data_IF_923744327714
#
_entry.id   IF_923744327714
#
_cell.length_a   1.000
_cell.length_b   1.000
_cell.length_c   1.000
_cell.angle_alpha   90.00
_cell.angle_beta   90.00
_cell.angle_gamma   90.00
#
_symmetry.space_group_name_H-M   'P 1'
#
loop_
_entity.id
_entity.type
_entity.pdbx_description
1 polymer ?
#
# COMPACT_ATOMS: atom_id res chain seq x y z
N UNK A 1 20.06 18.43 17.62
CA UNK A 1 19.42 18.71 15.96
C UNK A 1 19.49 20.40 15.55
N UNK A 2 18.20 20.90 16.40
CA UNK A 2 17.30 21.72 16.53
C UNK A 2 17.99 22.55 16.82
N UNK A 3 19.00 22.76 18.11
CA UNK A 3 19.94 23.82 18.41
C UNK A 3 21.11 24.05 17.89
N UNK A 4 21.92 22.66 17.65
CA UNK A 4 23.06 23.03 17.14
C UNK A 4 23.28 22.46 15.80
N UNK A 5 22.14 22.55 15.11
CA UNK A 5 22.36 22.11 13.51
C UNK A 5 22.77 21.05 13.36
N UNK A 6 23.29 19.78 14.97
CA UNK A 6 23.93 18.59 14.05
C UNK A 6 23.46 17.54 14.25
N UNK A 7 23.62 16.79 13.05
CA UNK A 7 22.78 15.39 13.72
C UNK A 7 23.73 14.01 14.04
N UNK A 8 23.30 14.02 15.06
CA UNK A 8 24.10 12.77 16.25
C UNK A 8 23.63 11.67 16.09
N UNK A 9 24.35 10.80 15.26
CA UNK A 9 24.16 9.23 14.85
C UNK A 9 23.93 8.19 16.40
N UNK A 10 23.33 7.30 15.87
CA UNK A 10 22.83 6.14 16.87
C UNK A 10 24.01 5.82 18.28
N UNK A 11 25.11 5.93 17.95
CA UNK A 11 25.94 5.72 18.74
C UNK A 11 26.06 6.81 19.31
N UNK A 12 26.39 8.02 19.19
CA UNK A 12 26.56 8.68 20.10
C UNK A 12 25.18 9.49 20.94
N UNK A 13 24.17 9.43 19.96
CA UNK A 13 22.78 9.42 21.20
C UNK A 13 22.66 8.07 22.09
N UNK A 14 23.43 6.91 21.63
CA UNK A 14 23.36 5.76 23.04
C UNK A 14 24.24 6.38 24.41
N UNK A 15 25.85 6.71 23.35
CA UNK A 15 26.16 7.00 25.07
C UNK A 15 25.85 8.32 25.42
N UNK A 16 25.32 9.22 25.43
CA UNK A 16 24.53 10.40 25.53
C UNK A 16 23.49 9.96 26.76
N UNK A 17 22.83 8.98 26.31
CA UNK A 17 21.41 8.51 26.54
C UNK A 17 21.19 7.35 27.92
N UNK A 18 22.48 6.65 27.56
CA UNK A 18 22.23 5.06 28.59
C UNK A 18 22.14 5.33 29.84
N UNK A 19 22.32 6.76 30.40
CA UNK A 19 22.40 6.51 31.57
C UNK A 19 21.27 7.25 32.04
N UNK A 20 20.37 7.85 31.19
CA UNK A 20 19.13 8.70 32.10
C UNK A 20 18.11 7.88 32.38
N UNK A 21 17.08 8.34 33.52
CA UNK A 21 15.66 7.56 34.23
C UNK A 21 15.32 6.93 32.96
N UNK A 22 14.96 7.53 32.09
CA UNK A 22 13.97 6.87 30.97
C UNK A 22 14.28 5.59 30.50
N UNK A 23 16.07 5.65 29.73
CA UNK A 23 16.16 5.06 28.74
C UNK A 23 16.21 3.92 29.83
N UNK A 24 16.66 4.33 31.50
CA UNK A 24 16.95 2.92 32.43
C UNK A 24 15.29 1.94 32.70
N UNK A 25 14.42 2.65 32.54
CA UNK A 25 13.23 2.64 32.55
C UNK A 25 12.70 1.38 31.49
N UNK A 26 12.70 1.70 30.53
CA UNK A 26 12.36 0.62 29.45
C UNK A 26 13.97 -0.58 29.06
N UNK A 27 13.51 -1.53 28.58
CA UNK A 27 14.44 -2.79 28.80
C UNK A 27 15.38 -2.50 27.31
N UNK A 28 16.59 -2.40 28.17
CA UNK A 28 17.62 -2.11 27.22
C UNK A 28 17.72 -1.96 25.74
N UNK A 29 17.17 -3.57 24.98
CA UNK A 29 16.65 -3.80 24.15
C UNK A 29 15.20 -2.80 23.16
N UNK A 30 14.53 -2.65 23.65
CA UNK A 30 13.61 -1.24 23.50
C UNK A 30 13.83 0.04 23.22
N UNK A 31 14.73 0.06 24.52
CA UNK A 31 15.33 1.43 24.68
C UNK A 31 16.29 1.86 23.15
N UNK A 32 17.07 1.38 23.14
CA UNK A 32 17.79 0.66 21.92
C UNK A 32 17.41 0.64 20.57
N UNK A 33 16.18 0.11 19.92
CA UNK A 33 15.26 0.48 19.17
C UNK A 33 14.42 1.54 18.84
N UNK A 34 14.19 2.28 20.00
CA UNK A 34 13.93 3.85 19.77
C UNK A 34 14.49 4.75 19.97
N UNK A 35 15.80 4.59 19.87
CA UNK A 35 16.95 5.16 19.65
C UNK A 35 17.42 5.39 17.92
N UNK A 36 17.49 3.87 17.37
CA UNK A 36 17.55 3.67 16.08
C UNK A 36 16.41 4.48 15.36
N UNK A 37 15.28 4.01 15.72
CA UNK A 37 13.77 4.55 15.16
C UNK A 37 14.10 6.23 14.86
N UNK A 38 14.35 6.76 15.48
CA UNK A 38 14.92 7.91 15.41
C UNK A 38 16.18 8.33 14.62
N UNK A 39 17.08 7.38 15.08
CA UNK A 39 18.32 7.69 13.54
C UNK A 39 17.69 7.34 12.23
N UNK A 40 17.04 5.98 11.96
CA UNK A 40 16.20 5.95 10.74
C UNK A 40 15.17 7.19 10.12
N UNK A 41 14.68 8.23 11.25
CA UNK A 41 13.94 9.28 10.69
C UNK A 41 14.35 10.14 10.06
N UNK A 42 15.67 10.46 10.81
CA UNK A 42 16.63 11.83 10.50
C UNK A 42 17.12 10.88 9.18
N UNK A 43 17.58 9.65 8.94
CA UNK A 43 18.35 9.58 7.51
C UNK A 43 17.38 9.26 6.46
N UNK A 44 16.21 9.08 6.74
CA UNK A 44 15.13 9.28 5.52
C UNK A 44 14.99 10.66 5.05
N UNK A 45 14.87 11.51 6.22
CA UNK A 45 14.77 12.93 5.90
C UNK A 45 16.21 13.26 5.24
N UNK A 46 17.02 13.15 5.63
CA UNK A 46 18.42 13.69 4.75
C UNK A 46 18.41 12.56 3.25
N UNK A 47 17.96 11.43 3.33
CA UNK A 47 17.58 11.06 1.88
C UNK A 47 16.49 11.91 0.63
N UNK A 48 15.08 11.61 1.54
CA UNK A 48 14.43 13.02 1.02
C UNK A 48 15.17 14.17 0.29
N UNK A 49 15.67 14.68 1.51
CA UNK A 49 16.49 16.30 0.95
C UNK A 49 17.68 16.01 -0.55
N UNK A 50 18.38 14.87 -0.51
CA UNK A 50 19.20 14.42 -1.99
C UNK A 50 18.48 14.40 -2.67
N UNK A 51 17.22 13.24 -3.08
CA UNK A 51 16.32 13.45 -3.95
C UNK A 51 15.88 14.78 -4.25
N UNK A 52 15.23 15.56 -3.45
CA UNK A 52 14.78 16.59 -3.92
C UNK A 52 16.32 17.64 -3.94
N UNK A 53 17.25 17.79 -4.39
CA UNK A 53 18.17 18.30 -4.92
C UNK A 53 18.84 18.00 -6.45
N UNK A 54 18.07 16.57 -6.88
CA UNK A 54 18.39 16.15 -7.79
C UNK A 54 17.25 16.11 -8.65
N UNK A 55 15.95 16.88 -8.31
CA UNK A 55 14.83 17.20 -9.20
C UNK A 55 14.27 15.90 -9.43
N UNK A 56 13.97 15.23 -7.82
CA UNK A 56 13.55 14.05 -8.20
C UNK A 56 12.34 13.76 -7.14
N UNK A 57 12.28 14.91 -6.24
CA UNK A 57 11.67 14.75 -4.89
C UNK A 57 11.08 16.54 -4.94
N UNK A 58 10.01 16.64 -4.62
CA UNK A 58 9.37 18.06 -4.28
C UNK A 58 9.93 18.48 -2.92
N UNK A 59 10.75 19.65 -2.56
CA UNK A 59 11.18 19.87 -1.24
C UNK A 59 9.78 20.52 -0.51
N UNK A 60 9.01 21.37 -0.75
CA UNK A 60 7.87 21.22 -0.02
C UNK A 60 6.84 20.51 0.95
N UNK A 61 6.94 19.04 0.16
CA UNK A 61 6.87 17.61 0.89
C UNK A 61 7.47 17.30 2.26
N UNK A 62 8.78 17.94 1.96
CA UNK A 62 9.58 17.44 2.79
C UNK A 62 9.71 17.81 4.24
N UNK A 63 9.20 17.09 5.80
CA UNK A 63 9.01 17.54 6.72
C UNK A 63 10.30 16.79 7.37
N UNK A 64 11.10 18.32 8.21
CA UNK A 64 11.62 17.52 9.47
C UNK A 64 11.16 16.86 10.89
N UNK A 65 11.72 15.46 11.51
CA UNK A 65 11.22 14.87 12.26
C UNK A 65 10.88 15.67 13.58
N UNK A 66 10.22 15.63 14.13
CA UNK A 66 9.34 16.88 15.18
C UNK A 66 9.47 15.66 16.73
N UNK A 67 9.64 16.63 17.73
CA UNK A 67 9.61 16.05 18.73
C UNK A 67 7.89 15.36 19.27
N UNK A 68 7.54 14.40 19.52
CA UNK A 68 6.51 14.04 20.32
C UNK A 68 6.03 14.65 21.04
N UNK A 69 4.89 15.25 20.97
CA UNK A 69 3.46 16.11 22.10
C UNK A 69 3.75 15.27 23.59
N UNK A 70 4.16 16.45 24.58
CA UNK A 70 4.15 15.83 26.06
C UNK A 70 3.57 14.12 26.27
N UNK A 71 2.31 14.48 25.75
CA UNK A 71 1.64 13.13 26.15
C UNK A 71 1.43 12.20 25.12
N UNK A 72 1.90 12.24 24.29
CA UNK A 72 2.08 11.43 22.83
C UNK A 72 2.28 9.88 23.44
N UNK A 73 2.07 8.95 22.78
CA UNK A 73 2.53 7.55 22.97
C UNK A 73 3.14 7.12 21.91
N UNK A 74 4.51 6.47 22.00
CA UNK A 74 5.53 5.96 20.84
C UNK A 74 5.25 4.71 20.80
N UNK A 75 5.81 3.78 19.68
CA UNK A 75 5.23 2.48 19.25
C UNK A 75 6.65 1.61 20.45
N UNK A 76 6.38 0.61 20.60
CA UNK A 76 7.04 0.40 21.23
C UNK A 76 7.49 -1.13 20.51
N UNK A 77 8.79 -1.31 20.83
CA UNK A 77 9.44 -2.17 19.44
C UNK A 77 10.59 -3.41 20.20
N UNK A 78 10.18 -4.33 20.06
CA UNK A 78 11.01 -5.78 20.65
C UNK A 78 11.56 -6.49 19.49
N UNK A 79 13.02 -6.24 19.69
CA UNK A 79 13.62 -6.91 18.27
C UNK A 79 14.37 -8.19 19.24
N UNK A 80 14.59 -8.51 20.23
CA UNK A 80 15.27 -9.82 20.69
C UNK A 80 13.53 -10.53 21.18
N UNK A 81 13.07 -11.58 20.91
CA UNK A 81 12.22 -12.47 21.33
C UNK A 81 12.22 -13.60 21.44
N UNK A 82 12.03 -14.16 22.76
CA UNK A 82 11.96 -15.22 23.78
C UNK A 82 10.54 -15.49 23.63
N UNK A 83 10.04 -16.77 22.89
CA UNK A 83 8.83 -17.50 22.91
C UNK A 83 9.27 -18.14 23.88
N UNK A 84 8.08 -18.97 24.28
CA UNK A 84 8.06 -19.49 25.86
C UNK A 84 6.95 -20.90 24.94
N UNK A 85 7.41 -22.60 25.25
CA UNK A 85 6.90 -23.41 24.59
C UNK A 85 5.29 -23.00 24.31
N UNK A 86 4.10 -21.96 25.05
CA UNK A 86 3.04 -21.77 24.80
C UNK A 86 2.57 -21.40 23.98
N UNK A 87 3.40 -20.33 23.29
CA UNK A 87 3.43 -19.06 22.02
C UNK A 87 3.27 -18.31 23.08
N UNK A 88 3.26 -17.97 23.94
CA UNK A 88 3.36 -16.94 24.74
C UNK A 88 4.59 -15.97 24.70
N UNK A 89 4.58 -14.91 23.98
CA UNK A 89 6.04 -13.89 24.43
C UNK A 89 5.13 -12.83 25.58
N UNK A 90 6.46 -12.88 26.48
CA UNK A 90 6.36 -12.21 27.56
C UNK A 90 7.36 -10.57 27.67
N UNK A 91 6.51 -9.39 27.73
CA UNK A 91 6.94 -8.27 27.37
C UNK A 91 8.47 -8.06 28.44
N UNK A 92 9.43 -7.91 27.75
CA UNK A 92 10.39 -7.94 28.47
C UNK A 92 10.81 -6.11 29.98
N UNK A 93 10.54 -6.25 31.12
CA UNK A 93 10.72 -5.46 31.72
C UNK A 93 12.13 -5.00 32.49
N UNK A 94 12.50 -4.05 32.63
CA UNK A 94 13.90 -3.28 32.73
C UNK A 94 13.21 -3.70 35.03
N UNK A 95 15.00 -4.07 35.44
CA UNK A 95 15.37 -3.73 36.59
C UNK A 95 14.59 -2.60 37.61
N UNK A 96 14.43 -1.56 36.91
CA UNK A 96 14.28 -0.18 37.14
C UNK A 96 12.75 -0.43 37.32
N UNK A 97 12.17 -0.79 36.11
CA UNK A 97 10.72 -0.75 35.75
C UNK A 97 9.68 -1.26 36.50
N UNK A 98 10.55 -2.62 37.21
CA UNK A 98 9.92 -3.50 38.25
C UNK A 98 9.99 -3.01 39.26
N UNK A 99 11.46 -2.41 39.70
CA UNK A 99 11.32 -1.66 40.90
C UNK A 99 10.15 -0.77 41.37
N UNK A 100 9.85 0.30 40.18
CA UNK A 100 9.12 1.06 40.21
C UNK A 100 7.81 0.86 40.34
N UNK A 101 7.22 -0.19 39.54
CA UNK A 101 5.93 -0.24 39.17
C UNK A 101 5.78 -2.06 39.92
N UNK A 102 5.67 -2.51 40.84
CA UNK A 102 6.08 -3.69 42.05
C UNK A 102 4.90 -4.68 41.83
N UNK A 103 3.43 -3.79 41.18
CA UNK A 103 1.81 -4.37 40.95
C UNK A 103 2.17 -5.14 39.59
N UNK A 104 2.83 -4.53 38.63
CA UNK A 104 2.67 -5.08 37.36
C UNK A 104 3.74 -6.10 37.12
N UNK A 105 2.86 -8.14 37.39
CA UNK A 105 4.04 -8.79 37.42
C UNK A 105 4.56 -9.29 36.46
N UNK A 106 3.57 -9.35 35.41
CA UNK A 106 3.87 -9.93 33.57
C UNK A 106 2.74 -9.43 32.96
N UNK A 107 3.63 -9.11 31.71
CA UNK A 107 2.27 -8.49 30.17
C UNK A 107 2.84 -9.83 29.33
N UNK A 108 1.62 -10.98 29.37
CA UNK A 108 1.80 -11.73 27.95
C UNK A 108 1.33 -11.48 26.97
N UNK A 109 1.80 -11.72 25.60
CA UNK A 109 0.89 -11.70 24.58
C UNK A 109 0.89 -12.79 23.69
N UNK A 110 -0.64 -13.60 23.49
CA UNK A 110 -0.61 -15.23 22.45
C UNK A 110 0.28 -14.50 21.09
N UNK A 111 1.13 -15.53 20.37
CA UNK A 111 1.31 -15.44 19.35
C UNK A 111 -0.31 -16.04 18.60
N UNK A 112 -0.51 -15.22 17.20
CA UNK A 112 -1.47 -16.04 16.56
C UNK A 112 -0.99 -17.46 16.24
N UNK A 113 -1.36 -18.37 16.10
CA UNK A 113 -0.98 -19.48 15.38
C UNK A 113 -0.40 -19.83 14.43
N UNK A 114 -0.87 -18.85 13.30
CA UNK A 114 -0.10 -18.57 11.82
C UNK A 114 1.28 -18.57 12.05
N UNK A 115 1.42 -17.61 13.35
CA UNK A 115 2.86 -17.26 13.16
C UNK A 115 3.60 -19.09 13.90
N UNK A 116 3.41 -20.05 15.04
CA UNK A 116 4.09 -21.03 15.33
C UNK A 116 5.05 -21.24 14.94
N UNK A 117 4.88 -21.66 13.67
CA UNK A 117 6.21 -21.84 12.62
C UNK A 117 7.31 -20.67 12.23
N UNK A 118 6.92 -19.63 12.30
CA UNK A 118 7.36 -18.42 12.19
C UNK A 118 9.11 -17.89 12.56
N UNK A 119 9.53 -17.57 11.88
CA UNK A 119 10.64 -16.91 12.77
C UNK A 119 10.67 -15.59 12.87
N UNK A 120 10.19 -15.15 14.16
CA UNK A 120 9.52 -13.77 14.42
C UNK A 120 11.07 -13.29 14.31
N UNK A 121 11.25 -11.75 13.51
CA UNK A 121 12.34 -10.82 14.09
C UNK A 121 12.22 -9.96 14.76
N UNK A 122 10.60 -8.92 15.06
CA UNK A 122 10.41 -7.76 15.46
C UNK A 122 9.15 -8.29 15.72
N UNK A 123 8.49 -7.71 17.18
CA UNK A 123 7.28 -7.49 17.44
C UNK A 123 6.84 -6.14 17.59
N UNK A 124 6.23 -5.10 16.88
CA UNK A 124 5.89 -3.68 17.38
C UNK A 124 4.84 -3.89 17.59
N UNK A 125 4.38 -2.84 19.04
CA UNK A 125 2.94 -2.62 20.16
C UNK A 125 2.52 -1.53 19.93
N UNK A 126 1.54 -1.37 18.67
CA UNK A 126 1.75 0.23 18.72
C UNK A 126 0.73 1.03 18.85
N UNK A 127 0.35 1.83 20.21
CA UNK A 127 -0.78 2.00 20.34
C UNK A 127 -1.65 3.35 19.77
N UNK A 128 -3.11 3.30 19.74
CA UNK A 128 -4.21 3.37 19.00
C UNK A 128 -4.98 4.31 20.04
N UNK A 129 -5.55 5.26 19.16
CA UNK A 129 -6.90 6.26 20.25
C UNK A 129 -6.01 6.42 21.35
N UNK A 130 -5.40 7.43 21.73
CA UNK A 130 -4.61 7.74 22.86
C UNK A 130 -4.35 6.14 23.52
N UNK A 131 -3.73 5.10 23.16
CA UNK A 131 -3.79 4.26 24.00
C UNK A 131 -4.83 3.40 24.48
N UNK A 132 -5.58 3.79 24.11
CA UNK A 132 -7.07 2.87 24.52
C UNK A 132 -6.86 1.36 23.97
N UNK A 133 -6.44 1.42 22.91
CA UNK A 133 -6.60 0.39 21.96
C UNK A 133 -4.86 -0.04 21.79
N UNK A 134 -4.51 -1.08 21.31
CA UNK A 134 -3.30 -1.47 20.88
C UNK A 134 -3.27 -2.58 19.26
N UNK A 135 -2.48 -2.12 18.67
CA UNK A 135 -2.69 -2.90 17.26
C UNK A 135 -0.85 -3.68 17.97
N UNK A 136 -1.00 -5.04 17.17
CA UNK A 136 0.30 -5.39 17.78
C UNK A 136 1.04 -6.06 16.16
N UNK A 137 2.01 -5.78 15.37
CA UNK A 137 2.94 -5.73 14.12
C UNK A 137 3.58 -7.13 14.65
N UNK A 138 3.84 -8.17 13.90
CA UNK A 138 4.61 -9.22 13.57
C UNK A 138 5.79 -9.35 12.45
N UNK A 139 6.84 -8.97 12.28
CA UNK A 139 7.53 -9.42 11.55
C UNK A 139 8.13 -10.48 11.33
N UNK A 140 8.47 -11.28 10.42
CA UNK A 140 8.90 -12.45 10.08
C UNK A 140 9.50 -12.61 8.79
N UNK A 141 10.69 -13.93 9.30
CA UNK A 141 11.13 -14.17 7.82
C UNK A 141 10.37 -15.13 7.39
N UNK A 142 10.28 -15.18 6.13
CA UNK A 142 9.72 -16.04 5.21
C UNK A 142 10.86 -16.10 3.93
N UNK A 143 11.25 -17.31 3.40
CA UNK A 143 11.74 -18.24 2.68
C UNK A 143 11.22 -18.08 1.32
N UNK A 144 11.45 -17.51 0.26
CA UNK A 144 11.22 -17.49 -1.27
C UNK A 144 10.81 -18.83 -1.88
N UNK A 145 9.44 -18.41 -2.42
CA UNK A 145 9.65 -19.99 -3.09
C UNK A 145 9.79 -19.87 -4.42
N UNK A 146 11.24 -20.37 -5.38
CA UNK A 146 11.71 -20.27 -6.33
C UNK A 146 10.49 -21.51 -7.23
N UNK A 147 9.36 -20.78 -7.74
CA UNK A 147 8.04 -21.38 -8.71
C UNK A 147 8.97 -21.07 -10.38
N UNK A 148 9.40 -21.54 -10.68
CA UNK A 148 9.89 -21.54 -12.43
C UNK A 148 8.68 -21.20 -13.33
N UNK A 149 8.43 -20.14 -13.16
CA UNK A 149 6.94 -19.65 -14.17
C UNK A 149 7.44 -19.09 -15.19
N UNK A 150 6.81 -19.47 -16.52
CA UNK A 150 7.08 -18.82 -17.69
C UNK A 150 7.31 -16.77 -18.19
N UNK A 151 8.39 -16.66 -18.07
CA UNK A 151 8.14 -15.21 -18.11
C UNK A 151 8.12 -14.80 -19.12
N UNK A 152 7.55 -15.05 -20.64
CA UNK A 152 7.07 -14.70 -21.83
C UNK A 152 5.74 -14.57 -21.73
N UNK A 153 5.31 -15.22 -20.53
CA UNK A 153 3.64 -15.26 -19.86
C UNK A 153 3.94 -13.70 -19.18
N UNK A 154 2.77 -13.26 -19.49
CA UNK A 154 2.76 -11.80 -18.77
C UNK A 154 0.79 -11.48 -18.60
N UNK A 155 1.17 -10.98 -17.46
CA UNK A 155 -0.32 -9.98 -16.89
C UNK A 155 -0.14 -9.10 -16.69
N UNK A 156 -1.27 -8.04 -17.80
CA UNK A 156 -1.48 -6.35 -17.23
C UNK A 156 -2.40 -5.93 -16.26
N UNK A 157 -2.57 -5.14 -15.25
CA UNK A 157 -3.07 -4.68 -14.40
C UNK A 157 -3.47 -2.77 -14.67
N UNK A 158 -4.45 -2.69 -15.09
CA UNK A 158 -5.16 -1.66 -14.52
C UNK A 158 -6.21 -1.23 -13.53
N UNK A 159 -5.63 0.24 -12.90
CA UNK A 159 -6.44 -0.05 -11.49
C UNK A 159 -7.52 0.85 -11.84
N UNK A 160 -8.24 1.01 -11.21
CA UNK A 160 -9.58 1.61 -11.37
C UNK A 160 -10.99 1.65 -10.23
N UNK A 161 -11.67 2.48 -10.20
CA UNK A 161 -12.50 2.72 -8.86
C UNK A 161 -13.63 1.34 -8.68
N UNK A 162 -14.79 1.39 -10.18
CA UNK A 162 -15.87 0.55 -10.12
C UNK A 162 -15.33 -0.96 -10.78
N UNK A 163 -14.25 -1.03 -11.29
CA UNK A 163 -13.12 -2.45 -11.95
C UNK A 163 -11.28 -2.16 -10.98
N UNK A 164 -11.72 -2.63 -10.02
CA UNK A 164 -10.61 -2.36 -9.00
C UNK A 164 -9.63 -2.65 -9.61
N UNK A 165 -9.04 -3.81 -10.21
CA UNK A 165 -8.22 -4.52 -11.75
C UNK A 165 -8.86 -4.89 -12.83
N UNK A 166 -8.32 -4.37 -13.41
CA UNK A 166 -8.85 -4.97 -14.91
C UNK A 166 -7.45 -5.86 -15.40
N UNK A 167 -7.14 -7.11 -15.57
CA UNK A 167 -6.46 -7.62 -15.78
C UNK A 167 -6.89 -8.11 -17.13
N UNK A 168 -5.45 -8.17 -18.10
CA UNK A 168 -5.63 -8.79 -19.00
C UNK A 168 -4.21 -9.72 -19.34
N UNK A 169 -3.93 -10.79 -20.38
CA UNK A 169 -2.78 -11.75 -20.57
C UNK A 169 -2.45 -11.28 -22.40
N UNK A 170 -0.80 -11.62 -22.07
CA UNK A 170 -0.84 -11.84 -23.66
C UNK A 170 -1.38 -13.00 -24.28
N UNK A 171 -1.96 -14.41 -23.60
CA UNK A 171 -2.33 -15.23 -23.86
C UNK A 171 -3.76 -15.13 -24.32
N UNK A 172 -4.29 -14.01 -24.21
CA UNK A 172 -5.51 -13.69 -25.02
C UNK A 172 -6.68 -13.74 -23.59
N UNK A 173 -6.40 -14.22 -22.30
CA UNK A 173 -7.11 -14.02 -21.11
C UNK A 173 -7.93 -12.80 -20.47
N UNK A 174 -8.75 -12.66 -20.50
CA UNK A 174 -9.10 -11.57 -19.12
C UNK A 174 -10.12 -11.36 -18.26
N UNK A 175 -9.70 -10.83 -17.64
CA UNK A 175 -10.82 -10.96 -15.93
C UNK A 175 -10.53 -9.48 -15.20
N UNK A 176 -11.65 -9.11 -14.44
CA UNK A 176 -11.74 -7.66 -13.52
C UNK A 176 -12.36 -8.33 -12.30
N UNK A 177 -11.36 -7.70 -11.46
CA UNK A 177 -11.89 -7.48 -9.71
C UNK A 177 -12.84 -6.40 -9.71
N UNK A 178 -13.75 -7.09 -8.80
CA UNK A 178 -14.65 -5.72 -8.37
C UNK A 178 -14.39 -4.79 -7.43
N UNK A 179 -14.48 -3.51 -8.09
CA UNK A 179 -14.41 -2.40 -6.50
C UNK A 179 -15.37 -2.13 -6.35
N UNK A 180 -16.69 -2.33 -6.60
CA UNK A 180 -17.94 -1.79 -6.27
C UNK A 180 -18.43 -2.16 -4.53
N UNK A 181 -17.65 -3.35 -3.73
CA UNK A 181 -17.54 -3.77 -2.89
C UNK A 181 -16.81 -2.46 -1.81
N UNK A 182 -15.24 -2.13 -2.36
CA UNK A 182 -14.36 -1.42 -1.76
C UNK A 182 -15.48 0.15 -1.47
N UNK A 183 -15.84 0.70 -2.69
CA UNK A 183 -16.76 2.03 -2.99
C UNK A 183 -17.86 1.84 -1.74
N UNK A 184 -19.00 0.69 -1.97
CA UNK A 184 -19.70 0.83 -0.90
C UNK A 184 -19.28 0.66 0.52
N UNK A 185 -18.22 -0.22 0.89
CA UNK A 185 -17.55 0.34 2.14
C UNK A 185 -17.46 1.76 2.64
N UNK A 186 -16.84 2.69 1.65
CA UNK A 186 -16.35 3.80 2.03
C UNK A 186 -17.85 4.66 2.26
N UNK A 187 -18.48 4.70 0.92
CA UNK A 187 -19.84 5.58 1.21
C UNK A 187 -20.57 5.07 2.62
N UNK A 188 -20.68 3.80 3.05
CA UNK A 188 -21.36 3.29 4.30
C UNK A 188 -20.55 4.16 5.58
N UNK A 189 -19.30 4.24 5.53
CA UNK A 189 -18.12 4.53 6.31
C UNK A 189 -18.65 6.66 6.10
N UNK A 190 -18.98 7.33 5.29
CA UNK A 190 -18.63 8.70 4.73
C UNK A 190 -19.64 8.83 5.45
N UNK A 191 -20.96 7.98 4.95
CA UNK A 191 -22.55 8.28 6.13
C UNK A 191 -22.30 8.65 7.07
N UNK A 192 -22.38 7.50 7.45
CA UNK A 192 -21.58 7.56 8.96
C UNK A 192 -21.27 8.09 10.15
N UNK A 193 -19.96 8.65 9.09
CA UNK A 193 -18.45 10.06 9.82
C UNK A 193 -19.54 11.09 9.81
N UNK A 194 -20.15 11.08 8.81
CA UNK A 194 -20.59 12.80 8.85
C UNK A 194 -21.60 13.25 9.93
N UNK A 195 -22.53 11.95 9.80
CA UNK A 195 -23.65 12.00 10.88
C UNK A 195 -22.99 12.31 12.45
N UNK A 196 -22.02 11.24 12.64
CA UNK A 196 -21.24 11.39 13.80
C UNK A 196 -20.57 12.78 14.18
N UNK A 197 -19.80 13.75 12.82
CA UNK A 197 -19.56 14.91 12.66
C UNK A 197 -20.69 15.78 13.38
N UNK A 198 -21.82 16.12 12.54
CA UNK A 198 -22.55 16.45 13.39
C UNK A 198 -22.99 16.55 14.42
N UNK A 199 -23.56 15.44 15.20
CA UNK A 199 -23.12 15.80 16.61
C UNK A 199 -22.40 16.35 17.26
N UNK A 200 -21.45 16.06 16.93
CA UNK A 200 -20.14 16.04 17.41
C UNK A 200 -19.67 17.73 17.46
N UNK A 201 -20.17 18.17 16.47
CA UNK A 201 -20.16 19.66 15.68
C UNK A 201 -21.25 20.72 17.21
N UNK A 202 -22.51 19.82 17.05
CA UNK A 202 -23.81 20.32 18.06
C UNK A 202 -23.30 20.16 19.92
N UNK A 203 -21.92 19.21 19.93
CA UNK A 203 -21.82 19.17 21.05
C UNK A 203 -20.18 19.56 21.95
N UNK A 204 -20.26 20.70 20.68
CA UNK A 204 -18.69 21.55 20.57
C UNK A 204 -17.45 20.73 21.08
N UNK A 205 -17.48 19.21 20.56
CA UNK A 205 -16.28 18.39 20.79
C UNK A 205 -15.45 18.36 19.66
N UNK A 206 -14.19 18.76 20.25
CA UNK A 206 -12.92 18.73 19.21
C UNK A 206 -12.40 17.76 18.93
N UNK A 207 -12.31 16.76 19.47
CA UNK A 207 -11.52 15.69 19.49
C UNK A 207 -12.10 14.42 18.25
N UNK A 208 -11.25 13.32 17.95
CA UNK A 208 -11.87 12.17 17.82
C UNK A 208 -12.95 11.41 18.80
N UNK A 209 -13.88 11.07 18.37
CA UNK A 209 -14.81 10.17 19.26
C UNK A 209 -14.51 8.83 19.16
N UNK A 210 -15.06 8.22 20.66
CA UNK A 210 -14.74 6.60 20.26
C UNK A 210 -15.21 5.51 19.25
N UNK A 211 -16.27 6.65 19.47
CA UNK A 211 -17.52 5.53 17.78
C UNK A 211 -16.89 5.95 16.30
N UNK A 212 -16.26 7.41 16.32
CA UNK A 212 -15.51 7.76 14.98
C UNK A 212 -14.44 6.74 15.14
N UNK A 213 -13.82 6.48 16.10
CA UNK A 213 -12.25 5.62 15.51
C UNK A 213 -12.74 4.29 15.50
N UNK A 214 -14.00 3.13 15.86
CA UNK A 214 -13.89 2.12 16.08
C UNK A 214 -14.56 2.21 14.36
N UNK A 215 -15.76 3.36 13.62
CA UNK A 215 -16.58 2.90 12.47
C UNK A 215 -14.57 3.02 11.55
N UNK A 216 -13.71 3.72 11.83
CA UNK A 216 -12.86 3.34 11.02
C UNK A 216 -11.95 2.87 10.99
N UNK A 217 -11.40 1.95 11.89
CA UNK A 217 -11.12 0.92 12.15
C UNK A 217 -11.68 -0.26 11.33
N UNK A 218 -13.32 -0.80 11.68
CA UNK A 218 -13.86 -1.22 10.71
C UNK A 218 -13.41 -1.33 9.05
N UNK A 219 -13.56 0.15 8.70
CA UNK A 219 -13.13 0.26 7.56
C UNK A 219 -12.42 -0.23 7.33
N UNK A 220 -10.90 0.34 7.75
CA UNK A 220 -10.03 -0.35 7.60
C UNK A 220 -10.09 -1.40 7.15
N UNK A 221 -10.02 -2.29 8.11
CA UNK A 221 -9.63 -3.80 8.31
C UNK A 221 -10.60 -4.41 6.86
N UNK A 222 -11.79 -3.73 6.57
CA UNK A 222 -12.73 -4.74 5.48
C UNK A 222 -12.24 -3.99 4.24
N UNK A 223 -11.30 -3.02 4.18
CA UNK A 223 -10.46 -2.46 3.32
C UNK A 223 -9.02 -3.30 2.24
N UNK A 224 -8.37 -3.84 3.92
CA UNK A 224 -7.19 -4.01 3.93
C UNK A 224 -7.59 -5.37 3.62
N UNK A 225 -8.59 -6.40 4.31
CA UNK A 225 -8.96 -7.46 3.73
C UNK A 225 -9.46 -7.56 2.30
N UNK A 226 -10.11 -7.00 1.69
CA UNK A 226 -10.76 -6.97 0.49
C UNK A 226 -9.48 -6.71 -0.54
N UNK A 227 -8.47 -6.01 -0.02
CA UNK A 227 -6.89 -5.83 -1.23
C UNK A 227 -6.21 -7.33 -0.45
N UNK A 228 -5.63 -7.43 0.68
CA UNK A 228 -5.26 -8.73 0.52
C UNK A 228 -5.51 -9.91 -0.44
N UNK A 229 -7.15 -10.18 -0.40
CA UNK A 229 -7.48 -11.47 -0.97
C UNK A 229 -7.45 -11.15 -2.53
N UNK A 230 -7.79 -9.68 -2.94
CA UNK A 230 -7.38 -9.34 -4.77
C UNK A 230 -6.00 -9.61 -4.51
N UNK A 231 -5.37 -9.33 -3.84
CA UNK A 231 -3.96 -9.11 -4.47
C UNK A 231 -3.42 -11.33 -4.05
N UNK A 232 -3.88 -11.73 -3.85
CA UNK A 232 -3.35 -13.18 -3.52
C UNK A 232 -4.48 -14.06 -4.50
N UNK A 233 -5.87 -13.49 -4.55
CA UNK A 233 -6.28 -13.83 -6.02
C UNK A 233 -5.36 -13.55 -7.63
N UNK A 234 -4.80 -12.38 -7.55
CA UNK A 234 -4.04 -12.08 -8.52
C UNK A 234 -2.71 -13.42 -9.03
N UNK A 235 -2.11 -13.42 -8.07
CA UNK A 235 -1.10 -14.41 -7.41
C UNK A 235 -1.28 -15.49 -7.96
N UNK A 236 -2.32 -15.99 -7.59
CA UNK A 236 -2.81 -17.41 -7.74
C UNK A 236 -2.96 -17.72 -8.82
N UNK A 237 -3.86 -16.67 -9.46
CA UNK A 237 -4.08 -16.84 -11.12
C UNK A 237 -2.82 -16.74 -11.89
N UNK A 238 -1.38 -15.96 -11.93
CA UNK A 238 0.03 -16.06 -12.46
C UNK A 238 0.32 -17.59 -12.14
N UNK A 239 0.72 -18.09 -11.06
CA UNK A 239 0.99 -19.30 -10.59
C UNK A 239 0.29 -20.26 -11.46
N UNK A 240 -1.03 -20.43 -11.36
CA UNK A 240 -1.84 -21.12 -12.05
C UNK A 240 -2.08 -21.34 -13.93
N UNK A 241 -1.69 -19.79 -14.13
CA UNK A 241 -1.82 -19.48 -15.36
C UNK A 241 -0.33 -19.69 -16.04
N UNK A 242 0.88 -20.20 -15.07
CA UNK A 242 2.27 -20.01 -15.90
C UNK A 242 2.30 -18.93 -15.96
N UNK A 243 2.53 -17.50 -15.61
CA UNK A 243 2.57 -16.20 -15.84
C UNK A 243 3.80 -15.56 -14.66
N UNK A 244 4.45 -15.54 -15.21
CA UNK A 244 6.22 -15.11 -14.69
C UNK A 244 6.46 -13.36 -14.82
N UNK A 245 5.39 -12.79 -15.25
CA UNK A 245 5.84 -11.22 -15.55
C UNK A 245 4.64 -10.61 -15.25
N UNK A 246 4.55 -9.60 -13.99
CA UNK A 246 3.64 -8.96 -13.88
C UNK A 246 3.57 -7.45 -14.04
N UNK A 247 2.66 -6.78 -15.07
CA UNK A 247 2.79 -5.63 -15.51
C UNK A 247 2.19 -4.37 -14.49
N UNK A 248 2.17 -3.66 -13.92
CA UNK A 248 1.09 -2.86 -13.20
C UNK A 248 1.22 -1.28 -13.78
N UNK A 249 -0.11 -0.50 -14.74
CA UNK A 249 -0.18 1.20 -14.59
C UNK A 249 0.14 1.62 -13.65
N UNK A 250 0.74 2.67 -13.99
CA UNK A 250 1.48 3.43 -12.51
C UNK A 250 1.24 4.81 -13.46
N UNK A 251 0.73 5.98 -12.32
CA UNK A 251 1.24 7.21 -13.05
C UNK A 251 1.31 7.99 -11.26
N UNK A 252 1.90 9.07 -11.92
CA UNK A 252 2.79 9.75 -10.56
C UNK A 252 1.85 10.67 -10.26
N UNK A 253 1.32 10.71 -8.98
CA UNK A 253 0.66 11.92 -8.50
C UNK A 253 -0.69 11.66 -9.04
N UNK A 254 -1.29 10.61 -9.78
CA UNK A 254 -2.30 10.54 -10.01
C UNK A 254 -3.52 10.63 -9.27
N UNK A 255 -3.33 10.50 -7.93
CA UNK A 255 -4.27 10.54 -6.52
C UNK A 255 -4.47 12.08 -5.62
N UNK A 256 -3.58 12.77 -6.58
CA UNK A 256 -3.06 14.18 -5.71
C UNK A 256 -3.89 15.16 -6.82
N UNK A 257 -4.91 15.76 -5.78
CA UNK A 257 -5.88 16.69 -7.19
C UNK A 257 -6.40 16.28 -8.20
N UNK A 258 -6.61 15.09 -8.42
CA UNK A 258 -7.56 14.94 -9.47
C UNK A 258 -8.69 15.39 -9.97
N UNK A 259 -8.70 15.78 -11.14
CA UNK A 259 -9.90 17.10 -11.96
C UNK A 259 -10.93 16.36 -12.17
N UNK A 260 -11.86 15.80 -11.40
CA UNK A 260 -12.95 15.38 -11.44
C UNK A 260 -13.86 15.79 -10.49
N UNK A 261 -15.29 15.10 -11.05
CA UNK A 261 -16.01 16.06 -10.12
C UNK A 261 -16.28 15.67 -8.32
N UNK A 262 -16.84 16.21 -7.52
CA UNK A 262 -16.34 15.72 -5.55
C UNK A 262 -16.91 14.98 -5.53
N UNK A 263 -17.51 13.74 -5.89
CA UNK A 263 -17.72 12.69 -5.75
C UNK A 263 -16.98 11.71 -6.11
N UNK A 264 -16.58 12.10 -7.26
CA UNK A 264 -15.89 10.99 -7.90
C UNK A 264 -14.07 11.30 -7.53
N UNK A 265 -13.78 11.92 -6.81
CA UNK A 265 -12.84 12.62 -6.63
C UNK A 265 -12.82 11.72 -5.07
N UNK A 266 -13.72 11.90 -4.33
CA UNK A 266 -13.76 11.36 -3.20
C UNK A 266 -13.62 9.80 -3.56
N UNK A 267 -14.26 9.44 -3.99
CA UNK A 267 -14.46 7.69 -4.41
C UNK A 267 -12.52 7.16 -4.78
N UNK A 268 -11.90 7.99 -5.80
CA UNK A 268 -10.64 7.88 -5.87
C UNK A 268 -9.80 7.67 -4.76
N UNK A 269 -9.82 9.30 -4.13
CA UNK A 269 -8.93 9.31 -3.36
C UNK A 269 -8.68 8.40 -1.81
N UNK A 270 -9.96 7.67 -1.89
CA UNK A 270 -10.03 6.63 -1.01
C UNK A 270 -9.87 5.46 -0.69
N UNK A 271 -9.59 5.10 -2.45
CA UNK A 271 -8.94 4.11 -3.08
C UNK A 271 -7.34 3.95 -2.31
N UNK A 272 -6.85 2.92 -1.79
CA UNK A 272 -5.36 2.80 -1.20
C UNK A 272 -4.83 1.66 -2.58
N UNK A 273 -4.35 2.55 -3.99
CA UNK A 273 -4.00 1.67 -4.90
C UNK A 273 -2.33 1.75 -4.65
N UNK A 274 -1.96 2.25 -3.53
CA UNK A 274 0.00 2.07 -3.50
C UNK A 274 -0.23 1.02 -2.65
N UNK A 275 -1.11 0.47 -1.60
CA UNK A 275 -0.74 -0.73 -1.16
C UNK A 275 -1.15 -1.98 -1.66
N UNK A 276 -2.21 -1.97 -2.79
CA UNK A 276 -2.43 -2.97 -3.94
C UNK A 276 -1.01 -3.15 -4.84
N UNK A 277 -0.02 -1.93 -5.41
CA UNK A 277 1.19 -1.98 -5.81
C UNK A 277 2.14 -2.93 -4.84
N UNK A 278 1.99 -1.90 -3.63
CA UNK A 278 3.48 -2.52 -2.47
C UNK A 278 2.97 -4.37 -2.11
N UNK A 279 1.67 -4.25 -2.19
CA UNK A 279 1.51 -5.68 -2.04
C UNK A 279 1.62 -6.93 -3.21
N UNK A 280 1.44 -6.22 -4.20
CA UNK A 280 1.63 -6.97 -5.33
C UNK A 280 3.12 -7.29 -5.81
N UNK A 281 3.65 -6.36 -5.29
CA UNK A 281 5.59 -6.41 -5.84
C UNK A 281 5.90 -7.32 -4.84
N UNK A 282 5.50 -7.32 -3.03
CA UNK A 282 5.80 -7.82 -2.51
C UNK A 282 5.81 -9.58 -2.54
N UNK A 283 4.59 -9.99 -3.16
CA UNK A 283 3.89 -11.09 -3.33
C UNK A 283 4.84 -11.44 -4.68
N UNK A 284 5.49 -10.83 -5.82
CA UNK A 284 5.52 -10.99 -6.84
C UNK A 284 7.53 -11.79 -6.19
N UNK A 285 7.72 -10.91 -5.27
CA UNK A 285 8.69 -10.99 -5.15
C UNK A 285 8.99 -12.47 -4.20
N UNK A 286 7.86 -12.89 -3.67
CA UNK A 286 7.95 -14.03 -2.91
C UNK A 286 7.68 -15.32 -3.72
N UNK A 287 7.39 -15.19 -5.04
CA UNK A 287 7.39 -16.15 -5.74
C UNK A 287 7.66 -16.31 -7.13
N UNK A 288 9.30 -15.52 -7.56
CA UNK A 288 9.60 -14.92 -8.25
C UNK A 288 8.98 -15.03 -10.04
N UNK A 289 7.93 -14.43 -9.63
CA UNK A 289 7.53 -13.55 -10.29
C UNK A 289 7.88 -12.29 -10.88
N UNK A 290 8.67 -11.32 -12.11
CA UNK A 290 8.84 -10.51 -12.70
C UNK A 290 8.05 -9.00 -12.21
N UNK A 291 7.92 -7.94 -11.58
CA UNK A 291 7.17 -6.96 -11.30
C UNK A 291 7.76 -5.93 -11.98
N UNK A 292 6.88 -5.17 -12.98
CA UNK A 292 6.85 -3.91 -13.73
C UNK A 292 6.33 -2.72 -13.37
N UNK A 293 6.48 -1.91 -13.08
CA UNK A 293 5.98 -1.00 -12.76
C UNK A 293 5.63 -0.30 -14.31
N UNK A 294 4.68 -0.05 -15.26
CA UNK A 294 4.39 0.93 -16.45
C UNK A 294 3.94 2.03 -16.03
N UNK A 295 4.32 3.22 -16.76
CA UNK A 295 3.64 5.13 -17.06
C UNK A 295 2.50 4.78 -17.93
N UNK A 296 1.12 5.18 -17.72
CA UNK A 296 0.24 4.75 -18.46
C UNK A 296 -0.56 5.61 -18.64
N UNK A 297 0.45 6.83 -19.28
CA UNK A 297 -0.31 7.67 -19.74
C UNK A 297 -1.26 7.47 -21.01
N UNK A 298 -1.74 8.07 -21.53
CA UNK A 298 -2.35 8.10 -22.79
C UNK A 298 -3.64 6.34 -22.58
N UNK A 299 -3.05 5.50 -22.48
CA UNK A 299 -3.45 4.33 -21.94
C UNK A 299 -4.91 4.05 -22.51
N UNK A 300 -5.92 4.55 -21.87
CA UNK A 300 -7.16 4.70 -21.90
C UNK A 300 -7.88 5.19 -22.90
N UNK A 301 -6.82 5.88 -23.69
CA UNK A 301 -7.52 6.85 -24.90
C UNK A 301 -7.05 6.52 -26.07
N UNK A 302 -5.68 5.69 -26.13
CA UNK A 302 -5.26 4.82 -27.24
C UNK A 302 -5.99 4.22 -27.65
N UNK A 303 -6.13 3.50 -29.16
CA UNK A 303 -7.01 2.30 -29.50
C UNK A 303 -5.82 0.98 -29.65
N UNK A 304 -5.90 0.29 -28.83
CA UNK A 304 -4.85 -0.96 -28.83
C UNK A 304 -4.89 -1.62 -30.33
N UNK A 305 -6.01 -2.28 -30.50
CA UNK A 305 -6.51 -3.22 -32.00
C UNK A 305 -5.92 -1.83 -33.12
N UNK A 306 -5.85 -0.99 -33.06
CA UNK A 306 -5.73 0.12 -34.35
C UNK A 306 -3.83 0.61 -34.45
N UNK A 307 -3.46 0.43 -33.13
CA UNK A 307 -2.24 0.36 -32.74
C UNK A 307 -1.66 1.67 -32.79
N UNK A 308 -2.75 2.19 -32.30
CA UNK A 308 -2.19 4.21 -31.86
C UNK A 308 -0.94 4.35 -31.21
N UNK A 309 -0.07 5.22 -31.69
CA UNK A 309 0.87 5.56 -30.45
C UNK A 309 0.98 5.96 -28.96
N UNK A 310 1.38 5.63 -27.94
CA UNK A 310 1.56 5.74 -27.07
C UNK A 310 2.36 6.70 -26.07
N UNK A 311 2.05 8.15 -26.08
CA UNK A 311 2.93 8.86 -25.85
C UNK A 311 3.27 9.30 -24.47
N UNK A 312 4.25 9.97 -23.97
CA UNK A 312 3.93 9.90 -22.18
C UNK A 312 3.92 11.74 -21.85
N UNK A 313 3.39 11.67 -21.15
CA UNK A 313 2.43 12.87 -20.83
C UNK A 313 3.68 13.73 -20.38
N UNK A 314 3.95 15.04 -20.97
CA UNK A 314 4.68 16.32 -20.42
C UNK A 314 4.05 17.14 -20.37
N UNK A 315 4.39 17.27 -18.37
CA UNK A 315 3.85 18.60 -17.77
C UNK A 315 4.35 19.70 -18.42
N UNK A 316 5.40 19.70 -18.64
CA UNK A 316 5.74 21.43 -19.56
C UNK A 316 5.50 21.42 -20.81
N UNK A 317 4.89 20.64 -21.73
CA UNK A 317 4.83 20.75 -22.88
C UNK A 317 3.49 20.21 -22.94
N UNK A 318 2.84 20.14 -22.46
CA UNK A 318 1.09 19.11 -22.79
C UNK A 318 1.00 19.05 -24.41
N UNK A 319 0.97 18.52 -24.51
CA UNK A 319 0.71 17.90 -26.74
C UNK A 319 -0.73 17.50 -26.40
N UNK A 320 -1.88 17.48 -27.66
CA UNK A 320 -3.21 17.05 -27.83
C UNK A 320 -2.29 15.84 -28.97
N UNK A 321 -3.04 14.86 -28.88
CA UNK A 321 -3.06 13.39 -29.58
C UNK A 321 -4.15 13.27 -30.07
N UNK A 322 -4.09 12.81 -31.43
CA UNK A 322 -5.41 12.36 -31.86
C UNK A 322 -5.20 10.45 -32.31
N UNK A 323 -6.70 10.05 -31.40
CA UNK A 323 -6.53 8.63 -31.71
C UNK A 323 -7.24 8.26 -32.25
N UNK A 324 -7.23 7.31 -33.29
CA UNK A 324 -8.17 6.19 -33.92
C UNK A 324 -9.19 5.82 -33.36
N UNK A 325 -9.59 5.22 -32.37
CA UNK A 325 -10.81 4.83 -31.66
C UNK A 325 -11.13 5.59 -30.64
N UNK A 326 -12.59 5.27 -29.49
CA UNK A 326 -12.92 6.14 -28.75
C UNK A 326 -13.70 5.79 -28.17
N UNK A 327 -13.49 6.12 -26.73
CA UNK A 327 -14.27 5.34 -25.43
C UNK A 327 -16.23 5.98 -25.87
N UNK A 328 -17.20 5.31 -26.51
CA UNK A 328 -18.40 5.44 -26.75
C UNK A 328 -19.43 5.39 -25.55
N UNK A 329 -19.08 4.92 -24.72
CA UNK A 329 -19.49 4.93 -23.11
C UNK A 329 -19.01 3.76 -22.54
N UNK A 330 -19.33 4.11 -21.27
CA UNK A 330 -18.89 3.93 -20.05
C UNK A 330 -18.71 2.02 -20.04
N UNK A 331 -17.31 1.65 -20.29
CA UNK A 331 -16.75 0.40 -20.14
C UNK A 331 -17.05 -0.19 -21.84
N UNK A 332 -17.28 0.52 -22.44
CA UNK A 332 -17.17 0.25 -24.28
C UNK A 332 -16.69 1.00 -25.20
N UNK A 333 -15.28 0.51 -25.69
CA UNK A 333 -14.67 1.13 -26.38
C UNK A 333 -14.93 0.78 -27.83
N UNK A 334 -14.99 1.78 -28.61
CA UNK A 334 -15.05 1.72 -30.29
C UNK A 334 -13.28 1.61 -31.35
N UNK A 335 -12.92 0.93 -32.17
CA UNK A 335 -12.18 1.18 -32.72
C UNK A 335 -12.33 1.82 -34.15
N UNK A 336 -11.10 2.01 -34.77
CA UNK A 336 -11.90 2.88 -36.54
C UNK A 336 -12.33 1.96 -37.27
N UNK A 337 -12.23 0.69 -37.19
CA UNK A 337 -13.06 -0.66 -37.82
C UNK A 337 -14.60 -0.47 -37.45
N UNK A 338 -14.86 0.15 -35.96
CA UNK A 338 -16.34 0.09 -35.76
C UNK A 338 -16.13 -1.26 -34.70
N UNK A 339 -15.38 -1.91 -34.18
CA UNK A 339 -15.62 -2.71 -33.56
C UNK A 339 -15.50 -2.47 -32.12
N UNK A 340 -16.25 -3.16 -31.37
CA UNK A 340 -16.73 -3.18 -29.74
C UNK A 340 -15.89 -3.65 -28.54
N UNK A 341 -15.06 -3.21 -27.73
CA UNK A 341 -14.65 -4.28 -26.57
C UNK A 341 -14.85 -3.55 -24.90
N UNK A 342 -14.16 -3.79 -24.39
CA UNK A 342 -14.26 -3.28 -22.61
C UNK A 342 -13.16 -2.24 -22.77
N UNK A 343 -13.22 -1.34 -22.47
CA UNK A 343 -12.63 -0.12 -22.35
C UNK A 343 -11.44 0.08 -21.57
N UNK A 344 -11.67 -0.74 -20.11
CA UNK A 344 -10.75 -1.24 -19.39
C UNK A 344 -9.69 -2.34 -19.65
N UNK A 345 -10.45 -2.76 -20.15
CA UNK A 345 -9.11 -3.89 -21.05
C UNK A 345 -8.38 -3.63 -21.76
N UNK A 346 -8.90 -2.46 -23.20
CA UNK A 346 -7.91 -1.47 -23.86
C UNK A 346 -7.25 -0.59 -22.59
N UNK A 347 -7.34 -0.15 -21.78
CA UNK A 347 -6.10 0.40 -20.89
C UNK A 347 -5.16 -0.26 -20.49
N UNK A 348 -5.41 -1.76 -20.25
CA UNK A 348 -4.80 -2.54 -19.49
C UNK A 348 -4.13 -3.39 -20.68
N UNK A 349 -4.29 -3.38 -22.01
CA UNK A 349 -3.85 -3.96 -23.20
C UNK A 349 -2.74 -2.99 -23.55
N UNK A 350 -2.85 -1.52 -23.31
CA UNK A 350 -1.94 -0.81 -23.88
C UNK A 350 -0.70 -0.54 -22.86
N UNK A 351 -0.81 -0.69 -21.23
CA UNK A 351 -0.46 -1.03 -20.60
C UNK A 351 0.76 -1.71 -20.80
N UNK A 352 0.49 -3.03 -21.13
CA UNK A 352 0.99 -4.23 -21.94
C UNK A 352 1.98 -3.84 -22.80
N UNK A 353 1.37 -3.20 -23.73
CA UNK A 353 1.86 -2.97 -24.94
C UNK A 353 3.08 -1.82 -24.80
N UNK A 354 3.00 -1.29 -24.06
CA UNK A 354 3.76 -0.10 -23.49
C UNK A 354 4.68 -0.37 -22.52
N UNK A 355 4.71 -1.59 -21.93
CA UNK A 355 5.64 -2.16 -21.22
C UNK A 355 6.89 -2.51 -21.89
N UNK A 356 6.71 -3.55 -23.36
CA UNK A 356 7.69 -3.94 -24.15
C UNK A 356 7.86 -5.19 -23.56
N UNK A 357 7.87 -5.39 -22.69
CA UNK A 357 8.56 -7.00 -21.86
C UNK A 357 7.76 -8.57 -22.89
N UNK A 358 6.59 -8.43 -23.61
CA UNK A 358 6.33 -9.79 -24.26
C UNK A 358 5.81 -9.37 -25.70
N UNK A 359 6.11 -10.18 -26.27
CA UNK A 359 5.87 -10.09 -27.83
C UNK A 359 3.58 -10.26 -27.81
N UNK A 360 3.15 -9.29 -28.46
CA UNK A 360 1.31 -9.01 -28.21
C UNK A 360 1.03 -9.71 -29.93
N UNK A 361 1.87 -10.07 -30.44
CA UNK A 361 1.25 -10.60 -32.20
C UNK A 361 -0.04 -11.11 -32.13
N UNK A 362 0.15 -12.15 -31.00
CA UNK A 362 -0.92 -13.14 -31.41
C UNK A 362 -2.64 -12.70 -30.38
N UNK A 363 -2.32 -11.84 -29.91
CA UNK A 363 -4.00 -10.65 -29.73
C UNK A 363 -4.45 -9.93 -30.56
N UNK A 364 -3.87 -9.75 -31.52
CA UNK A 364 -4.77 -9.08 -32.85
C UNK A 364 -5.51 -9.86 -33.60
N UNK A 365 -5.42 -11.15 -33.21
CA UNK A 365 -6.69 -12.02 -33.93
C UNK A 365 -7.89 -12.04 -33.09
N UNK A 366 -7.87 -11.26 -32.30
CA UNK A 366 -9.09 -10.97 -31.46
C UNK A 366 -10.08 -11.86 -30.25
N UNK A 367 -9.38 -11.88 -29.02
CA UNK A 367 -9.90 -13.48 -28.54
C UNK A 367 -11.08 -13.06 -27.28
N UNK A 368 -10.98 -14.01 -26.29
CA UNK A 368 -12.12 -13.63 -24.77
C UNK A 368 -11.45 -12.62 -24.12
N UNK A 369 -10.56 -11.19 -25.13
CA UNK A 369 -10.90 -9.50 -24.21
C UNK A 369 -11.75 -9.31 -24.59
N UNK A 370 -12.61 -9.27 -24.94
CA UNK A 370 -13.79 -8.10 -25.16
C UNK A 370 -15.14 -8.32 -24.36
N UNK A 371 -14.89 -9.85 -23.20
CA UNK A 371 -15.82 -9.90 -22.31
C UNK A 371 -15.26 -10.90 -21.26
N UNK A 372 -14.77 -9.48 -19.94
CA UNK A 372 -14.01 -9.75 -19.25
C UNK A 372 -14.35 -10.88 -18.27
N UNK A 373 -13.95 -11.62 -17.76
CA UNK A 373 -15.05 -12.15 -16.22
C UNK A 373 -14.69 -11.20 -14.99
N UNK A 374 -16.08 -11.38 -14.82
CA UNK A 374 -15.87 -10.14 -13.55
C UNK A 374 -15.87 -11.65 -12.23
N UNK A 375 -14.72 -10.60 -11.40
CA UNK A 375 -14.60 -11.57 -10.08
C UNK A 375 -14.81 -10.62 -8.74
N UNK A 376 -15.67 -11.37 -7.98
CA UNK A 376 -16.26 -10.85 -6.53
C UNK A 376 -15.40 -11.49 -5.79
N UNK A 377 -14.58 -10.59 -4.92
CA UNK A 377 -13.75 -11.11 -3.19
C UNK A 377 -15.17 -11.16 -2.58
N UNK A 378 -14.93 -12.26 -1.98
CA UNK A 378 -15.83 -12.70 -0.97
C UNK A 378 -15.14 -12.06 0.53
#
# INVERSE_FOLDING_TARGET
YFQEKQFLKYEANYYELKSCENYKLLNSNMAQQTLKNVDTMFKSFFALIKLAKQNKYNFRHIRLPKYLPRNAYSNLIIGQIRLRQDNFLTIPFSNAFKKKHKEIKKIQIKIPKILENKKIKEIQIIPKFNARFFEIQYTYEIQEEEIKLNTNNALAIDLGVNNLCTCVTNTGKSFIVDGRKLKSINQFFNKQNARLRSIKDKQNIKWQTKQQYLISRKRKNRVDDYINKTCRYIINYCITNDIGTLVIGYNQSFQYKPNMSKKNNQNFTQLPFGKIREKLEYLCKRYDINYVLQEESYTSKASFFDNDDLPVYNMDNPQKYIFSGSRVKRGLYKTKDGYYFNSDCNGALNILRKSSVVDLSILYSRGALDTPKRIRIS
#
